data_IF_935155822673
#
_entry.id   IF_935155822673
#
_cell.length_a   1.000
_cell.length_b   1.000
_cell.length_c   1.000
_cell.angle_alpha   90.00
_cell.angle_beta   90.00
_cell.angle_gamma   90.00
#
_symmetry.space_group_name_H-M   'P 1'
#
loop_
_entity.id
_entity.type
_entity.pdbx_description
1 polymer ?
#
# COMPACT_ATOMS: atom_id res chain seq x y z
N UNK A 1 0.52 -12.34 0.86
CA UNK A 1 -0.75 -11.39 0.86
C UNK A 1 -1.90 -12.97 1.57
N UNK A 2 -1.59 -13.76 1.27
CA UNK A 2 -2.54 -14.98 1.69
C UNK A 2 -1.93 -15.99 2.37
N UNK A 3 -2.63 -16.61 3.57
CA UNK A 3 -1.89 -17.48 4.52
C UNK A 3 -2.56 -18.81 4.56
N UNK A 4 -1.76 -19.86 3.81
CA UNK A 4 -2.76 -21.18 3.75
C UNK A 4 -1.83 -22.09 4.20
N UNK A 5 -2.30 -22.46 5.82
CA UNK A 5 -1.91 -23.52 6.09
C UNK A 5 -1.61 -25.29 5.47
N UNK A 6 -0.76 -25.88 5.70
CA UNK A 6 -0.43 -26.72 5.13
C UNK A 6 -0.88 -27.74 6.03
N UNK A 7 -2.13 -28.67 5.76
CA UNK A 7 -2.83 -29.72 6.26
C UNK A 7 -3.82 -29.27 7.51
N UNK A 8 -4.43 -27.66 7.52
CA UNK A 8 -5.00 -27.50 8.45
C UNK A 8 -6.80 -27.17 7.74
N UNK A 9 -7.76 -27.26 7.86
CA UNK A 9 -8.80 -27.35 7.55
C UNK A 9 -9.55 -26.28 8.03
N UNK A 10 -10.14 -25.02 7.56
CA UNK A 10 -10.76 -24.27 8.72
C UNK A 10 -12.12 -24.26 8.33
N UNK A 11 -13.23 -23.35 9.33
CA UNK A 11 -14.36 -23.32 9.28
C UNK A 11 -14.08 -21.92 8.01
N UNK A 12 -15.56 -21.61 7.80
CA UNK A 12 -15.30 -20.45 6.46
C UNK A 12 -15.02 -18.99 7.38
N UNK A 13 -15.53 -18.73 8.31
CA UNK A 13 -15.54 -18.16 9.34
C UNK A 13 -14.01 -17.80 9.83
N UNK A 14 -13.38 -18.53 10.29
CA UNK A 14 -11.89 -19.22 10.63
C UNK A 14 -10.97 -18.26 9.40
N UNK A 15 -11.44 -19.22 8.39
CA UNK A 15 -10.42 -18.81 7.01
C UNK A 15 -10.70 -17.40 6.99
N UNK A 16 -11.80 -16.73 7.28
CA UNK A 16 -11.79 -15.33 7.07
C UNK A 16 -10.98 -14.83 8.10
N UNK A 17 -11.22 -14.81 9.11
CA UNK A 17 -10.75 -14.16 10.29
C UNK A 17 -9.10 -14.32 9.79
N UNK A 18 -8.27 -15.46 9.81
CA UNK A 18 -6.88 -15.74 9.47
C UNK A 18 -6.50 -14.98 8.21
N UNK A 19 -7.24 -14.74 7.10
CA UNK A 19 -6.92 -14.05 5.79
C UNK A 19 -6.90 -12.87 6.22
N UNK A 20 -7.63 -12.17 7.07
CA UNK A 20 -8.03 -10.86 7.49
C UNK A 20 -6.68 -10.35 7.88
N UNK A 21 -6.20 -10.87 9.65
CA UNK A 21 -5.40 -10.99 10.21
C UNK A 21 -4.20 -10.76 9.10
N UNK A 22 -4.04 -11.62 8.91
CA UNK A 22 -2.72 -11.67 7.15
C UNK A 22 -2.50 -10.75 6.33
N UNK A 23 -3.82 -9.74 5.87
CA UNK A 23 -3.66 -9.04 5.30
C UNK A 23 -3.30 -7.49 6.10
N UNK A 24 -3.81 -7.69 7.03
CA UNK A 24 -3.31 -6.76 7.97
C UNK A 24 -1.86 -6.17 8.33
N UNK A 25 -1.46 -7.33 8.72
CA UNK A 25 0.09 -7.76 8.89
C UNK A 25 0.71 -7.35 7.72
N UNK A 26 0.34 -7.49 6.53
CA UNK A 26 1.08 -7.25 5.31
C UNK A 26 0.81 -5.85 4.91
N UNK A 27 -0.48 -4.93 5.21
CA UNK A 27 -0.72 -4.03 5.02
C UNK A 27 0.86 -2.75 5.98
N UNK A 28 0.50 -3.61 7.28
CA UNK A 28 1.90 -2.56 8.36
C UNK A 28 3.18 -2.93 7.73
N UNK A 29 3.66 -4.05 7.18
CA UNK A 29 4.81 -4.25 6.53
C UNK A 29 5.07 -3.44 5.15
N UNK A 30 4.28 -3.52 4.21
CA UNK A 30 3.92 -2.09 2.99
C UNK A 30 4.01 -0.68 3.62
N UNK A 31 3.07 -0.67 4.70
CA UNK A 31 3.86 0.96 5.33
C UNK A 31 5.00 0.97 5.89
N UNK A 32 5.65 0.84 6.66
CA UNK A 32 6.78 0.55 7.14
C UNK A 32 7.69 0.30 5.98
N UNK A 33 7.68 -0.60 5.24
CA UNK A 33 8.67 -0.41 3.82
C UNK A 33 8.71 1.08 3.16
N UNK A 34 7.42 1.35 2.75
CA UNK A 34 7.21 2.95 1.98
C UNK A 34 8.07 3.78 3.26
N UNK A 35 8.04 3.73 4.01
CA UNK A 35 8.20 4.66 5.33
C UNK A 35 9.78 4.78 5.15
N UNK A 36 10.44 3.78 5.44
CA UNK A 36 11.66 3.75 5.05
C UNK A 36 12.34 3.62 3.17
N UNK A 37 11.31 3.88 2.43
CA UNK A 37 11.99 4.19 0.99
C UNK A 37 11.37 5.89 1.05
N UNK A 38 10.82 6.46 2.13
CA UNK A 38 10.33 7.81 2.17
C UNK A 38 11.59 8.67 2.31
N UNK A 39 12.28 8.06 3.38
CA UNK A 39 13.30 8.59 4.36
C UNK A 39 14.47 8.36 3.71
N UNK A 40 14.55 7.38 2.97
CA UNK A 40 15.89 7.25 2.14
C UNK A 40 15.81 8.23 1.03
N UNK A 41 14.68 8.38 0.49
CA UNK A 41 14.55 9.11 -1.11
C UNK A 41 14.65 10.59 -0.47
N UNK A 42 14.21 10.95 0.51
CA UNK A 42 14.20 12.15 0.92
C UNK A 42 15.10 12.75 1.82
N UNK A 43 16.40 11.94 2.49
CA UNK A 43 17.72 11.91 2.42
C UNK A 43 18.65 12.17 1.81
N UNK A 44 18.06 11.57 0.32
CA UNK A 44 19.15 11.70 -0.54
C UNK A 44 18.67 12.94 -1.60
N UNK A 45 17.64 13.27 -1.75
CA UNK A 45 16.96 14.80 -2.00
C UNK A 45 17.70 15.98 -1.42
N UNK A 46 18.13 15.67 -0.06
CA UNK A 46 18.55 17.00 0.64
C UNK A 46 20.38 17.62 -0.04
N UNK A 47 20.67 16.49 -0.64
CA UNK A 47 21.93 17.05 -1.66
C UNK A 47 21.75 17.49 -2.75
N UNK A 48 20.09 17.36 -3.39
CA UNK A 48 20.01 17.80 -4.58
C UNK A 48 19.15 19.42 -4.45
N UNK A 49 18.77 19.94 -3.42
CA UNK A 49 17.54 20.60 -2.86
C UNK A 49 17.38 21.72 -3.43
N UNK A 50 18.82 22.23 -3.61
CA UNK A 50 19.55 23.59 -4.19
C UNK A 50 19.64 23.65 -5.48
N UNK A 51 20.06 22.55 -6.75
CA UNK A 51 20.60 21.88 -7.41
C UNK A 51 19.70 22.64 -8.81
N UNK A 52 20.62 22.98 -9.81
CA UNK A 52 19.91 23.61 -11.04
C UNK A 52 18.92 22.52 -11.58
N UNK A 53 17.88 22.92 -12.30
CA UNK A 53 16.45 22.58 -12.98
C UNK A 53 17.17 21.06 -13.73
N UNK A 54 18.00 20.78 -14.72
CA UNK A 54 18.52 19.27 -15.09
C UNK A 54 18.90 18.47 -14.01
N UNK A 55 19.34 18.54 -12.82
CA UNK A 55 19.34 17.92 -11.61
C UNK A 55 17.84 17.26 -11.16
N UNK A 56 17.31 18.67 -11.19
CA UNK A 56 15.90 17.90 -10.67
C UNK A 56 15.27 17.44 -11.47
N UNK A 57 14.91 17.16 -13.02
CA UNK A 57 15.14 16.01 -13.59
C UNK A 57 15.43 15.09 -14.18
N UNK A 58 16.32 15.04 -13.12
CA UNK A 58 17.54 13.61 -13.69
C UNK A 58 16.63 12.95 -12.08
N UNK A 59 16.33 13.41 -10.67
CA UNK A 59 15.87 13.15 -9.78
C UNK A 59 14.36 12.70 -10.36
N UNK A 60 13.95 13.48 -10.51
CA UNK A 60 12.40 12.96 -11.08
C UNK A 60 12.17 11.46 -12.07
N UNK A 61 13.35 11.60 -13.02
CA UNK A 61 13.20 10.16 -13.87
C UNK A 61 13.65 8.91 -12.72
N UNK A 62 14.88 9.18 -11.64
CA UNK A 62 14.83 8.47 -10.96
C UNK A 62 13.84 7.84 -9.59
N UNK A 63 13.22 8.95 -9.41
CA UNK A 63 11.66 9.08 -8.71
C UNK A 63 11.17 7.97 -9.53
N UNK A 64 10.42 8.17 -10.88
CA UNK A 64 9.41 6.82 -11.53
C UNK A 64 10.35 6.11 -11.86
N UNK A 65 11.44 5.81 -11.82
CA UNK A 65 12.66 4.62 -12.32
C UNK A 65 11.90 3.63 -11.21
N UNK A 66 12.11 4.22 -9.51
CA UNK A 66 11.88 3.71 -8.52
C UNK A 66 10.26 2.79 -8.05
N UNK A 67 9.56 4.50 -8.36
CA UNK A 67 7.62 4.45 -8.37
C UNK A 67 7.31 2.80 -9.75
N UNK A 68 8.40 3.05 -10.66
CA UNK A 68 8.23 1.52 -11.32
C UNK A 68 8.16 0.35 -10.64
N UNK A 69 9.63 0.07 -10.03
CA UNK A 69 10.03 -1.03 -9.63
C UNK A 69 9.13 -1.43 -8.18
N UNK A 70 8.50 -0.35 -7.54
CA UNK A 70 7.63 -0.79 -6.29
C UNK A 70 6.45 -1.14 -7.16
N UNK A 71 5.79 -0.65 -7.90
CA UNK A 71 4.48 -1.42 -8.92
C UNK A 71 4.80 -2.66 -9.36
N UNK A 72 5.83 -2.80 -9.98
CA UNK A 72 6.31 -4.46 -10.63
C UNK A 72 6.26 -5.30 -9.48
N UNK A 73 6.82 -5.18 -7.99
CA UNK A 73 6.54 -5.60 -7.29
C UNK A 73 5.77 -5.96 -6.79
N UNK A 74 4.81 -5.20 -6.57
CA UNK A 74 3.54 -5.33 -5.84
C UNK A 74 2.55 -6.08 -6.05
N UNK A 75 2.86 -5.73 -8.39
CA UNK A 75 2.21 -6.85 -8.79
C UNK A 75 2.24 -8.20 -8.56
N UNK A 76 3.58 -8.34 -8.63
CA UNK A 76 4.23 -9.96 -8.69
C UNK A 76 3.97 -10.45 -6.98
N UNK A 77 3.92 -9.88 -6.55
CA UNK A 77 3.29 -10.33 -5.13
C UNK A 77 1.95 -10.32 -4.72
N UNK A 78 1.13 -10.21 -5.59
CA UNK A 78 -0.46 -10.35 -5.61
C UNK A 78 -0.43 -11.28 -6.88
N UNK A 79 0.02 -11.45 -8.11
CA UNK A 79 0.53 -12.57 -8.95
C UNK A 79 0.39 -14.11 -8.19
N UNK A 80 1.92 -14.18 -7.08
CA UNK A 80 1.93 -14.88 -6.43
C UNK A 80 1.45 -15.70 -5.36
N UNK A 81 0.84 -14.84 -4.77
CA UNK A 81 -0.56 -15.00 -3.60
C UNK A 81 -1.90 -15.64 -4.23
N UNK A 82 -1.86 -15.06 -5.85
CA UNK A 82 -3.30 -15.56 -6.25
C UNK A 82 -3.09 -16.81 -7.10
N UNK A 83 -1.35 -17.46 -7.29
CA UNK A 83 -1.19 -18.42 -7.80
C UNK A 83 -1.02 -19.62 -6.46
N UNK A 84 -0.84 -19.25 -5.18
CA UNK A 84 -0.41 -20.04 -4.39
C UNK A 84 -2.12 -20.35 -3.56
N UNK A 85 -2.96 -19.34 -3.72
CA UNK A 85 -4.23 -20.11 -3.84
C UNK A 85 -4.83 -20.80 -4.91
N UNK A 86 -4.52 -21.00 -6.38
CA UNK A 86 -5.50 -21.58 -7.05
C UNK A 86 -4.39 -22.90 -6.68
N UNK A 87 -3.20 -22.86 -6.64
CA UNK A 87 -2.68 -23.94 -6.10
C UNK A 87 -3.10 -25.29 -5.20
N UNK A 88 -3.68 -24.56 -4.01
CA UNK A 88 -4.09 -24.95 -2.76
C UNK A 88 -5.41 -25.52 -3.34
N UNK A 89 -6.08 -25.04 -4.04
CA UNK A 89 -7.27 -25.06 -4.44
C UNK A 89 -7.46 -26.67 -4.88
N UNK A 90 -6.76 -26.31 -6.14
CA UNK A 90 -6.52 -27.22 -7.25
C UNK A 90 -5.52 -28.18 -7.31
N UNK A 91 -4.49 -27.78 -6.76
CA UNK A 91 -3.00 -29.21 -6.23
C UNK A 91 -2.32 -28.63 -7.66
N UNK A 92 -1.19 -29.25 -8.02
CA UNK A 92 -0.62 -29.39 -9.32
C UNK A 92 -0.28 -30.77 -9.43
N UNK A 93 0.66 -30.82 -10.28
CA UNK A 93 1.42 -32.24 -10.66
C UNK A 93 2.53 -32.66 -9.87
N UNK A 94 3.07 -31.90 -8.50
CA UNK A 94 3.47 -32.50 -7.69
C UNK A 94 3.01 -32.11 -6.23
N UNK A 95 2.40 -31.36 -6.62
CA UNK A 95 1.41 -31.44 -4.98
C UNK A 95 -0.03 -31.64 -5.36
N UNK A 96 -0.46 -32.23 -4.29
CA UNK A 96 -2.01 -33.05 -4.07
C UNK A 96 -2.78 -31.58 -3.39
N UNK A 97 -4.20 -31.50 -3.93
CA UNK A 97 -5.22 -30.60 -3.55
C UNK A 97 -5.39 -30.42 -1.61
N UNK A 98 -5.11 -29.47 -1.45
CA UNK A 98 -5.41 -29.25 0.01
C UNK A 98 -6.63 -29.28 0.48
N UNK A 99 -7.09 -30.00 1.67
CA UNK A 99 -8.41 -29.68 2.15
C UNK A 99 -8.37 -28.06 2.72
N UNK A 100 -9.15 -27.21 2.36
CA UNK A 100 -9.05 -25.85 3.21
C UNK A 100 -10.02 -25.43 3.90
N UNK A 101 -11.19 -26.06 3.39
CA UNK A 101 -12.67 -25.97 4.05
C UNK A 101 -13.89 -27.16 4.72
N UNK A 102 -13.58 -27.17 6.39
CA UNK A 102 -14.59 -28.08 6.77
C UNK A 102 -16.02 -27.77 6.65
N UNK A 103 -17.02 -28.52 6.04
CA UNK A 103 -18.24 -28.86 5.16
C UNK A 103 -18.88 -30.06 6.32
N UNK A 104 -20.11 -29.62 6.73
CA UNK A 104 -21.29 -30.50 6.74
C UNK A 104 -22.59 -31.35 6.20
N UNK A 105 -22.58 -32.50 5.63
CA UNK A 105 -23.40 -33.00 5.14
C UNK A 105 -24.96 -33.00 5.77
N UNK A 106 -25.83 -32.20 5.70
CA UNK A 106 -26.94 -32.09 6.42
C UNK A 106 -27.95 -32.68 5.39
N UNK A 107 -28.75 -33.57 5.92
CA UNK A 107 -30.13 -34.25 5.55
C UNK A 107 -31.10 -33.56 6.13
N UNK A 108 -31.91 -32.64 5.10
CA UNK A 108 -33.08 -32.20 5.14
C UNK A 108 -34.81 -33.09 4.82
N UNK A 109 -35.31 -33.28 5.93
CA UNK A 109 -36.09 -34.13 5.00
C UNK A 109 -35.79 -35.32 4.25
N UNK A 110 -35.67 -35.32 2.72
CA UNK A 110 -35.32 -36.09 1.50
C UNK A 110 -34.17 -35.48 0.85
N UNK A 111 -33.44 -34.05 1.53
CA UNK A 111 -32.56 -33.49 0.36
C UNK A 111 -31.44 -33.63 1.20
N UNK A 112 -29.97 -33.77 0.79
CA UNK A 112 -28.73 -33.92 1.30
C UNK A 112 -28.55 -32.70 0.70
N UNK A 113 -27.85 -31.79 1.62
CA UNK A 113 -27.32 -30.60 1.43
C UNK A 113 -25.92 -30.34 2.35
N UNK A 114 -24.94 -29.66 2.19
CA UNK A 114 -23.99 -28.87 2.88
C UNK A 114 -23.94 -27.41 3.75
N UNK A 115 -23.16 -27.41 4.29
CA UNK A 115 -23.42 -26.45 5.51
C UNK A 115 -21.48 -25.93 5.96
N UNK A 116 -21.51 -25.04 5.36
CA UNK A 116 -21.68 -24.03 4.50
C UNK A 116 -22.12 -24.24 3.17
N UNK A 117 -22.82 -24.16 2.09
CA UNK A 117 -23.04 -24.35 1.33
C UNK A 117 -21.79 -23.97 -0.11
N UNK A 118 -21.95 -24.14 -0.78
CA UNK A 118 -20.55 -24.42 -1.70
C UNK A 118 -20.99 -22.82 -2.08
N UNK A 119 -21.59 -22.17 -2.89
CA UNK A 119 -21.97 -20.96 -2.94
C UNK A 119 -21.16 -19.38 -1.95
N UNK A 120 -21.29 -20.30 -0.68
CA UNK A 120 -21.13 -18.96 0.07
C UNK A 120 -19.41 -19.23 0.37
N UNK A 121 -19.28 -20.70 -0.04
CA UNK A 121 -17.70 -20.92 0.22
C UNK A 121 -16.95 -20.18 -1.13
N UNK A 122 -17.52 -19.93 -2.10
CA UNK A 122 -16.99 -19.22 -3.41
C UNK A 122 -17.02 -17.98 -3.01
N UNK A 123 -18.12 -17.25 -2.82
CA UNK A 123 -17.95 -16.02 -2.62
C UNK A 123 -17.10 -15.51 -1.22
N UNK A 124 -16.79 -16.20 -0.16
CA UNK A 124 -15.41 -15.83 0.44
C UNK A 124 -14.43 -16.57 -0.05
N UNK A 125 -14.19 -17.23 -1.33
CA UNK A 125 -12.89 -17.19 -1.75
C UNK A 125 -12.48 -16.11 -2.72
N UNK A 126 -13.95 -15.54 -3.60
CA UNK A 126 -13.97 -14.17 -4.54
C UNK A 126 -13.87 -13.14 -3.73
N UNK A 127 -13.86 -13.13 -1.94
CA UNK A 127 -14.16 -11.75 -1.40
C UNK A 127 -12.18 -11.57 -1.27
N UNK A 128 -11.67 -12.99 -0.88
CA UNK A 128 -10.57 -12.84 -0.23
C UNK A 128 -9.00 -12.59 -1.69
N UNK A 129 -9.63 -12.95 -2.83
CA UNK A 129 -9.48 -12.59 -4.00
C UNK A 129 -8.91 -11.14 -4.26
N UNK A 130 -10.50 -10.11 -3.84
CA UNK A 130 -10.08 -9.00 -3.86
C UNK A 130 -9.67 -8.35 -2.70
N UNK A 131 -9.62 -8.81 -1.15
CA UNK A 131 -9.71 -8.36 -0.75
C UNK A 131 -7.50 -8.24 -0.60
N UNK A 132 -7.01 -9.07 -1.53
CA UNK A 132 -5.41 -9.35 -1.74
C UNK A 132 -4.65 -7.78 -2.65
N UNK A 133 -6.01 -7.95 -3.50
CA UNK A 133 -5.35 -6.34 -4.99
C UNK A 133 -6.12 -5.12 -3.77
N UNK A 134 -6.73 -5.25 -2.82
CA UNK A 134 -7.11 -4.09 -2.40
C UNK A 134 -6.08 -3.67 -0.66
N UNK A 135 -5.36 -4.76 -0.12
CA UNK A 135 -3.71 -4.54 0.04
C UNK A 135 -3.21 -3.94 -0.08
N UNK A 136 -2.78 -3.67 -1.64
CA UNK A 136 -1.86 -3.04 -2.52
C UNK A 136 -2.48 -1.47 -1.89
N UNK A 137 -3.68 -0.87 -1.90
CA UNK A 137 -3.91 0.31 -1.89
C UNK A 137 -3.53 1.08 -0.90
N UNK A 138 -2.48 0.61 0.42
CA UNK A 138 -1.87 0.88 1.49
C UNK A 138 -0.52 2.05 0.98
N UNK A 139 -0.18 1.50 -0.09
CA UNK A 139 1.21 1.94 -1.17
C UNK A 139 0.36 2.95 -2.09
N UNK A 140 0.72 4.49 -1.70
CA UNK A 140 0.41 5.52 -3.06
C UNK A 140 1.44 5.96 -4.23
N UNK A 141 1.27 6.69 -4.91
CA UNK A 141 2.70 6.62 -5.94
C UNK A 141 3.51 7.29 -5.04
N UNK A 142 4.73 7.25 -5.64
CA UNK A 142 5.91 7.14 -4.84
C UNK A 142 6.04 9.42 -5.12
N UNK A 143 5.74 9.80 -6.29
CA UNK A 143 6.33 11.03 -6.88
C UNK A 143 4.81 11.85 -5.64
N UNK A 144 4.37 11.76 -5.66
CA UNK A 144 2.95 12.21 -5.04
C UNK A 144 3.38 11.91 -3.71
N UNK A 145 3.27 11.00 -2.73
CA UNK A 145 3.87 10.77 -1.56
C UNK A 145 4.87 11.91 -1.12
N UNK A 146 6.24 11.81 -2.18
CA UNK A 146 7.59 12.42 -1.57
C UNK A 146 7.18 13.85 -1.21
N UNK A 147 6.13 14.30 -2.68
CA UNK A 147 6.05 16.06 -2.48
C UNK A 147 5.16 16.58 -1.00
N UNK A 148 4.01 15.36 -0.62
CA UNK A 148 3.23 15.39 -0.16
C UNK A 148 4.33 15.42 1.67
N UNK A 149 4.91 14.46 1.62
CA UNK A 149 6.13 14.04 3.20
C UNK A 149 6.88 15.66 3.03
N UNK A 150 7.62 16.16 1.66
CA UNK A 150 8.51 17.02 1.47
C UNK A 150 7.90 18.29 2.47
N UNK A 151 6.34 18.60 1.83
CA UNK A 151 6.16 19.82 1.80
C UNK A 151 5.52 20.14 3.40
N UNK A 152 4.70 18.92 3.66
CA UNK A 152 4.65 18.82 5.64
C UNK A 152 6.23 19.26 6.18
N UNK A 153 7.49 18.49 5.49
CA UNK A 153 8.43 18.93 6.30
C UNK A 153 9.05 20.67 6.24
N UNK A 154 8.91 20.67 5.09
CA UNK A 154 9.10 22.31 5.07
C UNK A 154 8.34 23.33 5.81
N UNK A 155 7.45 22.74 5.55
CA UNK A 155 6.29 23.37 6.47
C UNK A 155 6.14 23.83 7.95
N UNK A 156 7.01 22.56 8.48
CA UNK A 156 7.28 22.14 10.13
C UNK A 156 8.64 23.16 10.16
N UNK A 157 9.15 22.88 9.17
CA UNK A 157 11.08 23.38 9.59
C UNK A 157 10.09 25.58 9.53
N UNK A 158 9.55 25.89 8.65
CA UNK A 158 9.03 27.20 8.67
C UNK A 158 8.05 27.64 9.74
N UNK A 159 7.49 27.20 10.00
CA UNK A 159 6.79 26.83 11.63
C UNK A 159 7.61 27.04 12.44
N UNK A 160 8.18 26.74 12.79
CA UNK A 160 9.64 26.77 13.95
C UNK A 160 10.53 27.79 13.59
N UNK A 161 11.26 28.17 12.14
CA UNK A 161 12.01 29.21 12.10
C UNK A 161 10.84 30.84 12.50
N UNK A 162 9.65 30.76 12.32
CA UNK A 162 8.66 31.90 12.83
C UNK A 162 8.47 32.25 13.98
N UNK A 163 8.25 31.04 14.74
CA UNK A 163 8.12 30.69 16.95
C UNK A 163 9.41 31.32 16.97
N UNK A 164 10.30 30.60 17.11
CA UNK A 164 11.93 30.73 16.53
C UNK A 164 12.39 32.39 16.91
N UNK A 165 11.58 33.15 15.82
CA UNK A 165 11.88 34.59 15.35
C UNK A 165 10.82 35.37 16.11
N UNK A 166 9.76 35.02 17.04
CA UNK A 166 9.20 35.50 17.92
C UNK A 166 8.01 36.33 16.84
N UNK A 167 7.52 35.98 15.67
CA UNK A 167 6.40 35.91 14.84
C UNK A 167 5.57 34.89 15.27
N UNK A 168 4.79 34.83 15.99
CA UNK A 168 3.59 33.45 16.79
C UNK A 168 2.18 33.84 15.68
N UNK A 169 1.93 35.18 15.16
CA UNK A 169 0.90 35.45 13.85
C UNK A 169 1.38 35.00 13.00
N UNK A 170 2.48 34.66 12.14
CA UNK A 170 2.58 33.92 11.38
C UNK A 170 3.37 32.28 11.51
N UNK A 171 3.49 32.00 12.19
CA UNK A 171 3.32 30.82 12.42
C UNK A 171 1.88 30.07 12.50
N UNK A 172 1.25 30.63 13.46
CA UNK A 172 -0.27 30.57 13.99
C UNK A 172 -1.29 30.24 12.27
N UNK A 173 -0.97 31.60 11.57
CA UNK A 173 -1.27 31.37 9.87
C UNK A 173 -1.14 30.68 9.13
N UNK A 174 0.15 29.30 9.42
CA UNK A 174 0.72 28.03 8.73
C UNK A 174 -0.73 26.96 9.13
N UNK A 175 -1.88 26.93 7.85
CA UNK A 175 -3.23 25.88 7.86
C UNK A 175 -2.68 24.84 8.54
N UNK A 176 -3.65 23.96 9.58
CA UNK A 176 -2.98 22.48 10.11
C UNK A 176 -3.02 21.10 8.96
N UNK A 177 -2.12 20.52 9.83
CA UNK A 177 -1.68 19.49 8.83
C UNK A 177 -3.14 18.80 8.02
N UNK A 178 -3.03 18.14 6.58
CA UNK A 178 -4.44 17.55 6.39
C UNK A 178 -5.33 18.76 5.40
N UNK A 179 -5.56 19.57 5.15
CA UNK A 179 -5.70 20.48 4.45
C UNK A 179 -4.88 20.76 2.93
N UNK A 180 -5.36 20.07 2.29
CA UNK A 180 -4.41 20.62 0.60
C UNK A 180 -4.41 21.66 0.35
N UNK A 181 -3.02 22.49 -0.50
CA UNK A 181 -2.22 23.43 -0.67
C UNK A 181 -3.85 23.63 -1.62
N UNK A 182 -3.77 24.94 -1.47
CA UNK A 182 -4.91 25.72 -3.07
C UNK A 182 -4.75 25.49 -4.25
N UNK A 183 -3.45 25.10 -4.40
CA UNK A 183 -2.72 24.63 -5.92
C UNK A 183 -1.88 23.24 -5.62
N UNK A 184 -2.72 22.66 -6.23
CA UNK A 184 -2.23 21.34 -6.76
C UNK A 184 -0.30 21.40 -7.42
N UNK A 185 0.45 22.21 -6.84
CA UNK A 185 2.06 22.62 -7.02
C UNK A 185 2.38 20.78 -7.55
N UNK A 186 3.31 20.52 -8.68
CA UNK A 186 4.15 18.75 -8.47
C UNK A 186 5.32 19.38 -7.73
N UNK A 187 5.40 18.26 -7.24
CA UNK A 187 7.13 18.10 -6.71
C UNK A 187 8.29 18.49 -7.52
N UNK A 188 8.09 19.31 -8.33
CA UNK A 188 9.47 19.89 -9.24
C UNK A 188 9.02 21.01 -9.96
N UNK A 189 7.66 21.62 -9.31
CA UNK A 189 7.35 22.87 -10.22
C UNK A 189 7.83 23.88 -9.06
N UNK A 190 8.43 24.34 -8.05
CA UNK A 190 9.11 25.28 -7.24
C UNK A 190 10.07 25.91 -8.22
N UNK A 191 10.63 25.55 -9.08
CA UNK A 191 12.35 26.32 -9.63
C UNK A 191 12.32 27.27 -10.89
N UNK A 192 11.19 27.43 -11.36
CA UNK A 192 11.11 28.15 -12.44
C UNK A 192 10.38 29.48 -12.35
N UNK A 193 11.08 30.04 -11.40
CA UNK A 193 10.39 31.52 -11.12
C UNK A 193 11.63 32.49 -10.79
N UNK A 194 12.86 32.75 -11.03
CA UNK A 194 13.28 33.70 -11.53
C UNK A 194 14.39 33.71 -12.36
N UNK A 195 14.07 34.25 -13.52
CA UNK A 195 15.12 34.67 -14.45
C UNK A 195 14.04 35.64 -15.45
N UNK A 196 13.63 36.78 -15.64
CA UNK A 196 13.29 37.12 -16.35
C UNK A 196 12.95 38.77 -16.05
N UNK A 197 14.44 39.57 -15.79
CA UNK A 197 14.06 41.01 -16.00
C UNK A 197 16.05 40.87 -16.29
#
# INVERSE_FOLDING_TARGET
MIKIEKKTVHRDDEFRDVQERRREEVRQEFSKSLHKITELMLSSYTFFESHPPDIQREWKSYIDKVDKRIEEALKKAVKASLQDLCKALNGDTKTEPSPLFKIQAVLDEVKMDFKPPMSQLKDLLQMVCRDMTMTLSVVPRLAEHLYAVKTERDRTIKKQQLEEAGDLAGANAIPPPGDPPKKKKGFFEEGTAVSST
#
